data_IF_519570123360
#
_entry.id   IF_519570123360
#
_cell.length_a   1.000
_cell.length_b   1.000
_cell.length_c   1.000
_cell.angle_alpha   90.00
_cell.angle_beta   90.00
_cell.angle_gamma   90.00
#
_symmetry.space_group_name_H-M   'P 1'
#
loop_
_entity.id
_entity.type
_entity.pdbx_description
1 polymer ?
#
# COMPACT_ATOMS: atom_id res chain seq x y z
N UNK A 1 4.70 7.58 26.89
CA UNK A 1 5.12 6.29 25.42
C UNK A 1 5.11 5.34 24.36
N UNK A 2 5.22 4.78 23.34
CA UNK A 2 5.02 4.04 22.85
C UNK A 2 5.03 2.22 24.00
N UNK A 3 6.29 2.82 24.31
CA UNK A 3 6.98 1.47 24.92
C UNK A 3 5.63 1.17 26.19
N UNK A 4 5.21 1.75 26.80
CA UNK A 4 3.93 2.06 28.07
C UNK A 4 3.01 1.06 27.18
N UNK A 5 2.45 1.10 26.13
CA UNK A 5 1.45 0.33 25.70
C UNK A 5 1.51 -0.28 24.86
N UNK A 6 2.93 -0.96 24.35
CA UNK A 6 3.36 -2.08 23.53
C UNK A 6 4.45 -2.80 23.55
N UNK A 7 4.19 -4.10 23.50
CA UNK A 7 5.48 -5.02 23.46
C UNK A 7 6.35 -4.62 23.22
N UNK A 8 6.32 -4.60 21.74
CA UNK A 8 7.47 -4.41 20.63
C UNK A 8 6.74 -2.86 19.80
N UNK A 9 7.57 -2.41 19.36
CA UNK A 9 7.56 -1.24 18.48
C UNK A 9 8.62 -1.32 17.49
N UNK A 10 7.85 -0.86 16.46
CA UNK A 10 8.58 -1.01 14.98
C UNK A 10 8.21 1.00 14.90
N UNK A 11 9.46 1.82 14.50
CA UNK A 11 9.25 3.17 14.10
C UNK A 11 9.99 3.54 13.01
N UNK A 12 10.02 4.01 11.42
CA UNK A 12 10.75 4.20 10.13
C UNK A 12 10.76 5.61 10.51
N UNK A 13 12.17 6.46 10.43
CA UNK A 13 12.20 7.51 9.71
C UNK A 13 12.91 7.38 8.49
N UNK A 14 12.88 8.20 7.66
CA UNK A 14 13.57 8.56 6.58
C UNK A 14 14.86 9.77 6.31
N UNK A 15 15.79 9.62 6.08
CA UNK A 15 16.80 10.38 5.72
C UNK A 15 16.74 11.65 6.72
N UNK A 16 17.47 11.70 7.82
CA UNK A 16 17.19 12.62 9.10
C UNK A 16 18.84 12.37 8.60
N UNK A 17 19.47 13.93 9.13
CA UNK A 17 20.85 14.13 9.81
C UNK A 17 21.43 13.49 10.06
N UNK A 18 21.01 12.67 11.68
CA UNK A 18 21.47 11.53 12.29
C UNK A 18 21.61 10.26 11.93
N UNK A 19 21.11 9.99 11.44
CA UNK A 19 20.58 8.80 10.35
C UNK A 19 22.04 8.35 9.52
N UNK A 20 22.11 9.72 8.69
CA UNK A 20 23.29 9.83 8.01
C UNK A 20 24.78 9.81 8.32
N UNK A 21 24.57 10.46 10.11
CA UNK A 21 25.70 10.74 11.12
C UNK A 21 26.50 8.89 11.21
N UNK A 22 25.27 8.15 11.67
CA UNK A 22 25.17 7.02 11.93
C UNK A 22 25.44 6.34 11.17
N UNK A 23 25.41 6.57 9.46
CA UNK A 23 25.85 5.54 8.45
C UNK A 23 27.55 5.91 8.82
N UNK A 24 27.52 7.27 8.28
CA UNK A 24 29.06 7.43 8.23
C UNK A 24 30.13 7.48 9.25
N UNK A 25 29.65 7.09 10.39
CA UNK A 25 30.54 6.74 11.63
C UNK A 25 30.58 5.46 11.37
N UNK A 26 30.20 4.39 10.61
CA UNK A 26 30.08 2.91 10.70
C UNK A 26 30.41 2.39 9.20
N UNK A 27 32.04 2.30 8.76
CA UNK A 27 32.29 1.94 7.65
C UNK A 27 32.38 0.31 7.69
N UNK A 28 31.87 -0.57 8.95
CA UNK A 28 32.03 -1.59 7.99
C UNK A 28 30.49 -2.60 8.87
N UNK A 29 30.56 -3.84 8.59
CA UNK A 29 29.09 -4.85 9.44
C UNK A 29 27.90 -4.45 8.26
N UNK A 30 28.10 -4.17 6.98
CA UNK A 30 26.94 -4.02 6.35
C UNK A 30 26.37 -5.26 5.90
N UNK A 31 24.94 -6.09 5.86
CA UNK A 31 24.73 -7.25 5.40
C UNK A 31 23.70 -6.76 3.68
N UNK A 32 24.29 -7.51 2.71
CA UNK A 32 23.56 -7.64 1.77
C UNK A 32 22.32 -8.83 1.53
N UNK A 33 21.04 -8.16 1.40
CA UNK A 33 19.85 -8.85 2.34
C UNK A 33 19.21 -8.56 0.13
N UNK A 34 18.61 -9.80 0.22
CA UNK A 34 17.41 -9.99 -1.21
C UNK A 34 16.00 -9.76 -0.69
N UNK A 35 15.72 -8.36 -0.21
CA UNK A 35 13.71 -8.31 -0.59
C UNK A 35 13.26 -7.81 -1.34
N UNK A 36 12.04 -8.91 -1.01
CA UNK A 36 11.24 -8.47 -2.43
C UNK A 36 10.14 -7.09 -2.50
N UNK A 37 10.91 -6.61 -3.28
CA UNK A 37 9.88 -5.16 -3.20
C UNK A 37 8.34 -5.11 -3.58
N UNK A 38 8.27 -4.01 -3.12
CA UNK A 38 6.66 -3.24 -3.00
C UNK A 38 5.82 -4.20 -4.75
N UNK A 39 6.75 -3.63 -5.70
CA UNK A 39 6.64 -4.01 -7.29
C UNK A 39 6.62 -4.94 -7.51
N UNK A 40 7.14 -6.41 -6.68
CA UNK A 40 7.51 -7.90 -7.18
C UNK A 40 8.85 -7.83 -7.54
N UNK A 41 9.68 -6.89 -8.25
CA UNK A 41 11.02 -7.25 -8.45
C UNK A 41 11.86 -7.62 -6.99
N UNK A 42 13.19 -8.26 -7.04
CA UNK A 42 13.95 -8.19 -6.33
C UNK A 42 14.94 -7.14 -6.37
N UNK A 43 14.81 -6.39 -5.11
CA UNK A 43 15.68 -5.46 -4.59
C UNK A 43 16.55 -6.00 -3.71
N UNK A 44 18.21 -4.92 -3.82
CA UNK A 44 19.36 -5.48 -3.41
C UNK A 44 19.30 -4.49 -2.04
N UNK A 45 19.64 -5.04 -0.83
CA UNK A 45 18.91 -3.85 0.50
C UNK A 45 20.36 -4.62 1.37
N UNK A 46 20.86 -3.22 1.80
CA UNK A 46 22.21 -3.08 2.36
C UNK A 46 21.47 -3.25 4.27
N UNK A 47 21.94 -3.47 5.28
CA UNK A 47 21.41 -3.48 6.26
C UNK A 47 22.31 -4.06 7.87
N UNK A 48 22.06 -2.84 8.63
CA UNK A 48 22.87 -3.36 9.61
C UNK A 48 22.00 -2.52 11.07
N UNK A 49 22.39 -3.48 11.90
CA UNK A 49 21.85 -2.97 13.14
C UNK A 49 22.84 -2.09 13.91
N UNK A 50 22.21 -0.99 14.54
CA UNK A 50 23.12 -0.25 15.72
C UNK A 50 22.68 0.28 16.64
N UNK A 51 23.30 0.08 18.06
CA UNK A 51 22.40 0.35 19.19
C UNK A 51 22.89 2.04 19.75
N UNK A 52 21.75 2.78 19.93
CA UNK A 52 21.62 4.26 20.06
C UNK A 52 20.93 4.11 20.86
N UNK A 53 21.75 5.61 22.25
CA UNK A 53 21.19 5.77 23.37
C UNK A 53 20.41 7.51 23.38
N UNK A 54 20.22 8.08 22.56
CA UNK A 54 20.29 9.32 22.30
C UNK A 54 18.50 9.63 22.11
N UNK A 55 17.82 8.62 22.35
CA UNK A 55 16.54 9.36 22.01
C UNK A 55 16.00 9.18 23.23
N UNK A 56 16.11 8.40 24.08
CA UNK A 56 15.35 8.58 25.54
C UNK A 56 16.62 8.40 26.61
N UNK A 57 17.16 9.45 27.81
CA UNK A 57 17.87 9.19 28.17
C UNK A 57 17.70 8.28 29.05
N UNK A 58 18.60 7.55 29.33
CA UNK A 58 18.97 5.72 29.78
C UNK A 58 18.37 4.55 29.19
N UNK A 59 18.06 4.66 28.26
CA UNK A 59 17.61 3.72 27.32
C UNK A 59 18.49 3.70 25.80
N UNK A 60 18.65 2.58 25.76
CA UNK A 60 19.03 2.02 24.30
C UNK A 60 18.40 0.98 24.00
N UNK A 61 18.01 1.47 22.39
CA UNK A 61 17.47 1.15 21.45
C UNK A 61 18.21 0.32 20.38
N UNK A 62 17.47 -0.14 19.93
CA UNK A 62 17.99 -0.88 18.49
C UNK A 62 17.68 0.15 16.75
N UNK A 63 18.20 0.37 16.16
CA UNK A 63 18.41 0.91 15.16
C UNK A 63 18.61 0.12 14.12
N UNK A 64 17.81 -0.46 13.27
CA UNK A 64 18.26 -1.02 11.94
C UNK A 64 17.90 -0.09 10.92
N UNK A 65 19.78 0.14 10.22
CA UNK A 65 19.48 1.25 9.15
C UNK A 65 19.68 -0.16 8.03
N UNK A 66 19.09 0.52 7.34
CA UNK A 66 19.05 -0.08 5.87
C UNK A 66 18.93 0.76 4.84
N UNK A 67 19.41 0.27 3.64
CA UNK A 67 19.93 1.77 2.49
C UNK A 67 19.58 0.45 1.26
N UNK A 68 19.11 0.95 -0.14
CA UNK A 68 19.22 0.74 -1.26
C UNK A 68 19.37 1.79 -2.67
N UNK A 69 19.94 1.39 -3.77
CA UNK A 69 19.94 2.50 -4.98
C UNK A 69 19.01 2.07 -5.25
N UNK A 70 18.03 3.64 -5.82
CA UNK A 70 16.53 3.54 -5.81
C UNK A 70 17.15 4.25 -7.68
N UNK A 71 18.40 4.48 -8.34
CA UNK A 71 18.39 5.01 -9.21
C UNK A 71 18.06 6.43 -9.87
N UNK A 72 17.86 6.87 -8.41
CA UNK A 72 17.48 8.72 -8.86
C UNK A 72 18.34 9.59 -9.05
N UNK A 73 19.66 9.19 -9.31
CA UNK A 73 20.90 10.21 -9.15
C UNK A 73 21.22 9.75 -10.45
N UNK A 74 20.99 8.27 -11.06
CA UNK A 74 21.34 8.17 -12.54
C UNK A 74 21.06 9.27 -13.73
N UNK A 75 21.93 10.08 -14.17
CA UNK A 75 21.64 10.51 -15.03
C UNK A 75 21.46 12.05 -14.70
N UNK A 76 21.59 12.59 -13.82
CA UNK A 76 21.34 13.89 -12.81
C UNK A 76 22.73 14.61 -13.06
N UNK A 77 23.22 16.17 -12.51
CA UNK A 77 24.79 16.38 -12.09
C UNK A 77 24.83 15.54 -10.94
N UNK A 78 24.25 15.04 -10.03
CA UNK A 78 24.46 14.28 -8.69
C UNK A 78 24.46 12.57 -9.29
N UNK A 79 25.12 12.44 -10.26
CA UNK A 79 25.23 10.91 -10.16
C UNK A 79 26.93 10.38 -9.57
N UNK A 80 27.67 11.38 -9.47
CA UNK A 80 28.87 11.25 -8.47
C UNK A 80 29.11 11.13 -7.58
N UNK A 81 28.14 11.62 -6.67
CA UNK A 81 27.46 12.01 -5.25
C UNK A 81 27.52 10.78 -4.84
N UNK A 82 28.06 9.89 -4.32
CA UNK A 82 27.65 8.97 -3.28
C UNK A 82 26.95 8.69 -2.42
N UNK A 83 26.54 10.08 -1.62
CA UNK A 83 25.91 10.59 -0.89
C UNK A 83 24.32 10.30 -1.43
N UNK A 84 24.16 10.88 -2.64
CA UNK A 84 22.82 10.78 -3.57
C UNK A 84 22.29 9.85 -3.96
N UNK A 85 23.47 9.06 -4.30
CA UNK A 85 22.89 7.43 -4.69
C UNK A 85 22.30 6.44 -4.17
N UNK A 86 22.07 6.46 -2.64
CA UNK A 86 21.34 5.56 -1.63
C UNK A 86 20.65 6.61 -1.42
N UNK A 87 18.96 6.06 -1.03
CA UNK A 87 17.99 6.20 -0.11
C UNK A 87 18.30 5.46 1.29
N UNK A 88 18.53 6.26 2.24
CA UNK A 88 18.29 5.65 3.58
C UNK A 88 17.16 5.45 4.62
N UNK A 89 16.97 4.55 5.12
CA UNK A 89 16.02 4.13 6.10
C UNK A 89 16.77 3.86 7.45
N UNK A 90 15.70 4.33 8.51
CA UNK A 90 16.30 3.56 9.66
C UNK A 90 14.66 3.54 10.21
N UNK A 91 14.82 2.08 10.99
CA UNK A 91 13.83 1.94 11.84
C UNK A 91 14.09 0.94 13.21
N UNK A 92 13.79 2.15 14.72
CA UNK A 92 13.93 1.77 15.68
C UNK A 92 13.02 1.07 16.53
N UNK A 93 13.68 0.40 16.91
CA UNK A 93 12.63 -0.75 17.53
C UNK A 93 13.68 -1.07 19.14
N UNK A 94 12.61 -2.11 19.86
CA UNK A 94 13.06 -2.82 21.03
C UNK A 94 12.94 -4.54 21.13
N UNK A 95 13.06 -4.85 20.04
CA UNK A 95 13.42 -6.11 19.46
C UNK A 95 14.90 -6.46 19.30
N UNK A 96 15.11 -7.10 19.81
CA UNK A 96 16.61 -7.89 20.16
C UNK A 96 16.44 -9.16 19.30
N UNK A 97 15.30 -10.06 19.32
CA UNK A 97 15.27 -11.56 18.39
C UNK A 97 15.41 -11.66 17.35
N UNK A 98 14.44 -10.74 16.80
CA UNK A 98 14.58 -10.88 15.32
C UNK A 98 15.82 -10.10 14.29
N UNK A 99 16.16 -11.20 12.87
CA UNK A 99 16.76 -10.91 12.46
C UNK A 99 16.57 -9.18 11.69
N UNK A 100 17.62 -8.67 11.25
CA UNK A 100 17.20 -7.54 10.54
C UNK A 100 16.38 -7.54 8.88
N UNK A 101 16.78 -8.21 8.49
CA UNK A 101 16.22 -9.04 7.39
C UNK A 101 14.28 -9.28 7.50
N UNK A 102 13.79 -9.84 8.98
CA UNK A 102 12.57 -9.96 9.37
C UNK A 102 12.15 -8.77 9.85
N UNK A 103 12.42 -7.76 10.25
CA UNK A 103 12.42 -6.53 10.89
C UNK A 103 12.11 -5.57 9.37
N UNK A 104 12.64 -5.84 8.89
CA UNK A 104 12.32 -4.98 7.36
C UNK A 104 11.40 -5.28 6.63
N UNK A 105 11.32 -6.65 6.57
CA UNK A 105 10.26 -7.93 5.81
C UNK A 105 8.71 -7.09 6.51
N UNK A 106 8.91 -7.42 7.95
CA UNK A 106 7.32 -7.04 8.77
C UNK A 106 6.94 -5.52 9.01
N UNK A 107 8.35 -4.63 8.67
CA UNK A 107 7.82 -3.42 8.21
C UNK A 107 7.42 -3.14 6.94
N UNK A 108 7.60 -3.71 6.55
CA UNK A 108 7.21 -3.18 4.85
C UNK A 108 5.69 -3.92 4.80
N UNK A 109 5.03 -4.97 5.48
CA UNK A 109 3.97 -5.11 5.14
C UNK A 109 3.05 -3.98 5.65
N UNK A 110 3.47 -3.02 6.42
CA UNK A 110 2.85 -1.84 7.35
C UNK A 110 2.56 -0.65 5.68
N UNK A 111 2.86 -0.85 4.69
CA UNK A 111 3.21 -0.05 3.93
C UNK A 111 2.07 -0.52 2.61
N UNK A 112 1.70 -2.26 3.20
CA UNK A 112 0.01 -2.38 2.46
C UNK A 112 -0.62 -1.62 3.20
N UNK A 113 -0.33 -1.56 4.74
CA UNK A 113 -1.46 -0.92 5.92
C UNK A 113 -1.80 0.36 4.85
N UNK A 114 -1.30 1.11 4.60
CA UNK A 114 -1.36 2.65 4.10
C UNK A 114 -2.18 2.67 2.88
N UNK A 115 -2.00 1.52 1.93
CA UNK A 115 -2.77 1.69 0.90
C UNK A 115 -4.22 1.72 1.28
N UNK A 116 -4.14 0.37 2.10
CA UNK A 116 -5.44 -0.04 2.89
C UNK A 116 -6.24 1.19 3.54
N UNK A 117 -5.86 2.04 4.17
CA UNK A 117 -5.89 3.87 4.77
C UNK A 117 -6.33 4.34 3.78
N UNK A 118 -6.03 4.60 2.57
CA UNK A 118 -6.17 5.71 1.15
C UNK A 118 -7.22 4.79 0.60
N UNK A 119 -7.65 3.88 0.72
CA UNK A 119 -8.81 3.49 0.16
C UNK A 119 -9.53 3.41 0.79
N UNK A 120 -10.07 3.23 2.05
CA UNK A 120 -10.94 3.55 3.08
C UNK A 120 -11.25 5.31 3.03
N UNK A 121 -10.12 6.11 2.99
CA UNK A 121 -10.65 7.71 2.78
C UNK A 121 -11.15 8.19 1.91
N UNK A 122 -10.54 7.65 0.04
CA UNK A 122 -11.55 8.18 -0.80
C UNK A 122 -12.51 7.14 -1.60
N UNK A 123 -12.40 5.88 -0.74
CA UNK A 123 -13.59 5.20 -1.91
C UNK A 123 -14.42 4.92 -0.69
N UNK A 124 -14.25 4.80 0.59
CA UNK A 124 -15.10 4.67 1.23
C UNK A 124 -15.67 5.54 2.59
N UNK A 125 -15.33 6.84 2.03
CA UNK A 125 -15.72 7.87 2.54
C UNK A 125 -15.01 8.08 4.12
N UNK A 126 -14.21 7.53 4.41
CA UNK A 126 -13.57 8.34 6.20
C UNK A 126 -12.50 9.34 6.02
N UNK A 127 -12.88 10.25 4.83
CA UNK A 127 -12.08 11.59 5.11
C UNK A 127 -13.92 12.50 5.15
N UNK A 128 -14.74 11.70 5.42
CA UNK A 128 -16.05 13.06 5.08
C UNK A 128 -17.18 12.53 5.86
N UNK A 129 -17.24 11.79 6.89
CA UNK A 129 -18.01 11.37 7.88
C UNK A 129 -19.31 11.88 7.98
N UNK A 130 -20.15 10.87 8.09
CA UNK A 130 -21.76 11.24 7.87
C UNK A 130 -22.62 11.90 8.72
N UNK A 131 -22.03 11.93 10.01
CA UNK A 131 -21.99 12.53 11.54
C UNK A 131 -21.80 13.20 12.13
N UNK A 132 -21.95 14.06 12.96
CA UNK A 132 -21.03 14.96 14.39
C UNK A 132 -20.65 14.19 14.69
N UNK A 133 -21.79 12.93 15.38
CA UNK A 133 -21.93 12.48 16.60
C UNK A 133 -20.45 11.44 16.55
N UNK A 134 -19.90 10.77 17.17
CA UNK A 134 -18.40 10.28 17.29
C UNK A 134 -19.24 8.77 17.57
N UNK A 135 -19.86 8.42 17.91
CA UNK A 135 -20.44 6.61 17.90
C UNK A 135 -20.76 6.48 17.04
N UNK A 136 -22.13 7.22 16.03
CA UNK A 136 -22.39 6.87 14.84
C UNK A 136 -21.13 7.15 13.63
N UNK A 137 -20.38 7.72 13.97
CA UNK A 137 -19.54 7.57 12.98
C UNK A 137 -18.41 6.47 12.32
N UNK A 138 -18.13 5.46 14.27
CA UNK A 138 -17.87 4.74 14.42
C UNK A 138 -18.47 3.60 14.23
N UNK A 139 -19.58 3.29 14.60
CA UNK A 139 -20.40 2.36 13.54
C UNK A 139 -20.18 2.68 12.05
N UNK A 140 -19.95 3.86 11.40
CA UNK A 140 -20.08 3.81 10.22
C UNK A 140 -18.63 3.31 9.49
N UNK A 141 -17.51 3.85 10.33
CA UNK A 141 -16.62 3.09 9.92
C UNK A 141 -16.16 1.52 10.50
N UNK A 142 -16.74 1.05 10.83
CA UNK A 142 -16.54 -0.59 10.95
C UNK A 142 -17.57 -0.87 9.80
N UNK A 143 -18.57 -0.57 9.45
CA UNK A 143 -19.21 -0.91 8.72
C UNK A 143 -18.45 -1.11 7.10
N UNK A 144 -17.85 0.30 7.05
CA UNK A 144 -17.61 0.20 5.99
C UNK A 144 -15.89 -0.15 6.01
N UNK A 145 -15.68 -0.36 7.24
CA UNK A 145 -14.31 -2.01 6.61
C UNK A 145 -14.69 -2.76 6.34
N UNK A 146 -16.19 -3.35 7.16
CA UNK A 146 -16.36 -4.84 6.90
C UNK A 146 -16.73 -4.27 5.01
N UNK A 147 -17.39 -4.05 4.46
CA UNK A 147 -17.90 -3.32 2.79
C UNK A 147 -16.48 -3.44 2.37
N UNK A 148 -15.42 -2.69 2.49
CA UNK A 148 -14.66 -2.96 1.90
C UNK A 148 -13.73 -4.64 1.16
N UNK A 149 -13.44 -5.27 2.71
CA UNK A 149 -13.22 -6.67 2.62
C UNK A 149 -14.28 -7.67 1.65
N UNK A 150 -15.50 -7.50 1.91
CA UNK A 150 -16.83 -7.87 0.98
C UNK A 150 -16.43 -7.25 -0.80
N UNK A 151 -16.16 -6.29 -0.85
CA UNK A 151 -15.68 -5.83 -2.10
C UNK A 151 -14.72 -6.05 -2.63
N UNK A 152 -13.25 -6.07 -1.68
CA UNK A 152 -12.02 -6.57 -2.49
C UNK A 152 -12.35 -8.41 -2.74
N UNK A 153 -13.15 -9.05 -2.46
CA UNK A 153 -13.20 -10.66 -2.58
C UNK A 153 -14.31 -10.06 -4.07
N UNK A 154 -15.54 -9.65 -3.89
CA UNK A 154 -16.09 -9.50 -5.04
C UNK A 154 -15.74 -8.76 -6.40
N UNK A 155 -14.58 -8.01 -6.22
CA UNK A 155 -14.15 -7.56 -7.59
C UNK A 155 -12.93 -8.34 -7.85
N UNK A 156 -12.46 -9.32 -7.30
CA UNK A 156 -11.23 -10.55 -7.47
C UNK A 156 -12.36 -11.30 -8.30
N UNK A 157 -13.32 -12.01 -8.01
CA UNK A 157 -13.98 -12.53 -8.66
C UNK A 157 -14.69 -11.92 -9.87
N UNK A 158 -15.30 -10.94 -9.49
CA UNK A 158 -15.48 -10.26 -10.87
C UNK A 158 -15.03 -10.27 -11.97
N UNK A 159 -13.43 -9.67 -11.99
CA UNK A 159 -12.49 -9.40 -12.55
C UNK A 159 -12.03 -10.75 -13.68
N UNK A 160 -12.38 -12.08 -12.65
CA UNK A 160 -11.76 -13.58 -13.38
C UNK A 160 -12.71 -13.26 -14.45
N UNK A 161 -14.22 -13.09 -14.28
CA UNK A 161 -15.25 -13.58 -15.18
C UNK A 161 -15.39 -12.44 -16.38
N UNK A 162 -14.85 -11.16 -15.84
CA UNK A 162 -15.02 -10.03 -17.15
C UNK A 162 -14.05 -9.90 -17.60
N UNK A 163 -12.84 -10.88 -17.45
CA UNK A 163 -11.45 -10.66 -18.42
C UNK A 163 -10.75 -8.72 -18.27
N UNK A 164 -11.00 -8.13 -19.65
CA UNK A 164 -10.16 -6.84 -19.39
C UNK A 164 -11.32 -5.97 -19.13
N UNK A 165 -12.75 -5.80 -18.26
CA UNK A 165 -13.03 -4.40 -18.22
C UNK A 165 -12.89 -4.11 -16.92
N UNK A 166 -12.66 -5.11 -15.68
CA UNK A 166 -12.19 -4.62 -14.53
C UNK A 166 -11.14 -5.48 -13.98
N UNK A 167 -9.83 -4.78 -12.91
CA UNK A 167 -9.01 -5.44 -12.65
C UNK A 167 -9.36 -6.28 -11.27
N UNK A 168 -8.48 -7.21 -10.70
CA UNK A 168 -8.91 -7.62 -9.00
C UNK A 168 -8.33 -6.40 -8.43
N UNK A 169 -7.60 -5.45 -8.42
CA UNK A 169 -6.99 -4.41 -7.63
C UNK A 169 -8.14 -2.93 -8.00
N UNK A 170 -9.09 -3.26 -8.54
CA UNK A 170 -10.14 -1.57 -9.23
C UNK A 170 -10.20 -1.44 -7.81
N UNK A 171 -10.41 0.34 -7.82
CA UNK A 171 -10.85 1.26 -6.94
C UNK A 171 -12.70 1.19 -7.21
N UNK A 172 -13.35 1.59 -5.60
CA UNK A 172 -14.48 1.63 -6.12
C UNK A 172 -15.10 2.68 -7.70
N UNK A 173 -14.40 3.43 -7.28
CA UNK A 173 -15.21 4.27 -8.34
C UNK A 173 -14.56 3.96 -9.64
N UNK A 174 -14.12 3.44 -10.13
CA UNK A 174 -14.19 2.50 -11.71
C UNK A 174 -14.98 0.93 -11.85
N UNK A 175 -15.13 0.35 -10.38
CA UNK A 175 -16.21 0.11 -10.29
C UNK A 175 -17.60 0.09 -10.53
N UNK A 176 -18.03 1.57 -10.18
CA UNK A 176 -19.67 1.93 -10.16
C UNK A 176 -19.71 2.63 -11.68
N UNK A 177 -18.02 2.72 -12.01
CA UNK A 177 -18.16 3.61 -13.76
C UNK A 177 -18.56 2.54 -14.52
N UNK A 178 -18.09 1.26 -14.49
CA UNK A 178 -18.10 -0.17 -15.57
C UNK A 178 -19.44 -0.41 -15.39
N UNK A 179 -19.81 -0.58 -14.11
CA UNK A 179 -21.26 -1.78 -13.87
C UNK A 179 -22.36 -0.85 -13.34
N UNK A 180 -22.25 0.45 -12.30
CA UNK A 180 -23.53 1.17 -12.08
C UNK A 180 -23.93 2.19 -13.09
N UNK A 181 -23.30 3.09 -13.43
CA UNK A 181 -23.62 4.24 -14.39
C UNK A 181 -23.74 4.08 -15.18
N UNK A 182 -23.69 2.70 -16.26
CA UNK A 182 -24.68 2.59 -17.08
C UNK A 182 -26.18 1.67 -17.25
N UNK A 183 -26.87 2.67 -17.42
CA UNK A 183 -28.25 2.12 -17.07
C UNK A 183 -28.44 1.58 -17.96
N UNK A 184 -29.69 0.34 -18.17
CA UNK A 184 -29.61 -0.71 -19.03
C UNK A 184 -31.53 -0.52 -18.99
N UNK A 185 -31.72 -0.86 -19.99
CA UNK A 185 -33.15 -1.13 -20.01
C UNK A 185 -33.74 -2.40 -20.77
N UNK A 186 -34.33 -3.33 -20.91
CA UNK A 186 -35.00 -4.25 -21.66
C UNK A 186 -36.03 -4.03 -22.11
N UNK A 187 -36.25 -3.74 -23.63
CA UNK A 187 -37.14 -3.28 -24.64
C UNK A 187 -38.08 -4.52 -24.96
N UNK A 188 -39.21 -5.38 -24.51
CA UNK A 188 -39.82 -6.27 -25.49
C UNK A 188 -40.46 -5.77 -26.90
N UNK A 189 -39.42 -6.64 -27.86
CA UNK A 189 -40.02 -6.55 -29.33
C UNK A 189 -40.96 -7.81 -29.80
N UNK A 190 -41.57 -7.56 -30.76
CA UNK A 190 -42.37 -9.09 -31.22
C UNK A 190 -41.33 -10.08 -31.71
N UNK A 191 -40.20 -9.70 -32.23
CA UNK A 191 -38.96 -10.14 -32.70
C UNK A 191 -37.62 -10.24 -31.90
N UNK A 192 -37.72 -10.39 -30.70
CA UNK A 192 -37.09 -10.14 -29.80
C UNK A 192 -36.90 -9.61 -28.51
N UNK A 193 -36.48 -10.08 -27.40
CA UNK A 193 -36.27 -8.87 -26.43
C UNK A 193 -34.43 -8.19 -26.13
N UNK A 194 -34.93 -6.90 -26.30
CA UNK A 194 -33.51 -6.24 -26.84
C UNK A 194 -32.92 -5.34 -25.61
N UNK A 195 -32.03 -6.00 -24.95
CA UNK A 195 -31.13 -4.58 -24.32
C UNK A 195 -31.04 -3.67 -25.01
N UNK A 196 -31.37 -2.49 -24.16
CA UNK A 196 -30.80 -1.09 -24.60
C UNK A 196 -29.67 -0.64 -23.28
N UNK A 197 -28.75 -0.51 -23.37
CA UNK A 197 -27.86 0.12 -22.81
C UNK A 197 -27.34 1.84 -23.12
N UNK A 198 -27.22 2.72 -21.99
CA UNK A 198 -27.53 4.15 -22.18
C UNK A 198 -25.97 4.27 -22.31
N UNK A 199 -25.41 5.23 -22.79
CA UNK A 199 -23.69 6.00 -22.23
C UNK A 199 -22.98 4.89 -22.12
N UNK A 200 -23.49 3.57 -22.58
CA UNK A 200 -21.86 2.95 -22.39
C UNK A 200 -21.09 2.94 -23.25
N UNK A 201 -19.91 2.63 -22.85
CA UNK A 201 -18.38 2.53 -23.36
C UNK A 201 -18.30 1.47 -24.57
N UNK A 202 -17.32 1.63 -25.37
CA UNK A 202 -17.11 0.64 -26.68
C UNK A 202 -16.49 -0.96 -25.69
N UNK A 203 -16.03 -0.73 -24.59
CA UNK A 203 -15.90 -1.75 -23.55
C UNK A 203 -16.88 -2.58 -23.25
N UNK A 204 -17.43 -1.38 -22.64
CA UNK A 204 -19.43 -2.30 -21.74
C UNK A 204 -19.88 -3.11 -22.43
N UNK A 205 -20.17 -2.20 -24.32
CA UNK A 205 -20.96 -3.01 -25.33
C UNK A 205 -20.50 -4.12 -25.40
N UNK A 206 -18.67 -4.25 -25.43
CA UNK A 206 -18.34 -5.72 -25.91
C UNK A 206 -18.01 -6.92 -25.46
N UNK A 207 -18.05 -6.20 -23.61
CA UNK A 207 -18.23 -7.07 -22.83
C UNK A 207 -19.83 -7.65 -22.77
N UNK A 208 -20.77 -7.12 -22.99
CA UNK A 208 -22.18 -7.79 -22.86
C UNK A 208 -22.77 -8.71 -24.43
N UNK A 209 -21.63 -8.05 -24.78
CA UNK A 209 -22.02 -9.04 -26.71
C UNK A 209 -21.23 -10.15 -26.07
N UNK A 210 -20.26 -10.39 -25.54
CA UNK A 210 -19.43 -11.74 -25.08
C UNK A 210 -20.49 -12.45 -24.12
N UNK A 211 -20.85 -11.67 -23.53
CA UNK A 211 -21.93 -12.62 -22.39
C UNK A 211 -23.22 -13.27 -22.67
N UNK A 212 -23.74 -12.81 -24.23
CA UNK A 212 -24.52 -13.49 -24.61
C UNK A 212 -24.18 -14.72 -25.97
N UNK A 213 -23.01 -14.53 -26.03
CA UNK A 213 -22.66 -15.65 -27.06
C UNK A 213 -22.46 -16.97 -26.43
N UNK A 214 -23.20 -17.24 -25.10
CA UNK A 214 -23.08 -18.65 -24.56
C UNK A 214 -24.54 -19.05 -24.44
#
# INVERSE_FOLDING_TARGET
MVEEYSDLFYIRAIDTPYHRSLVEESTSGWKLLRLRGSTGGMREVEARSVMADEFIRGRSYRVVLYRYNDGWSEGTMFSDDKEMKYRYFSIITNDWKSSEEEIIRYYNKRGSIERVFDQMNNDFNWAHLPSSDMNQNTVFMLLTALLRNFYTKYVSEVSKRSGRLISSKARLKKFIHHFVTCPARWVKSRTGDVLQLFGATALQRWYVKQMYDW
#
